data_IF_172899551257
#
_entry.id   IF_172899551257
#
_cell.length_a   1.000
_cell.length_b   1.000
_cell.length_c   1.000
_cell.angle_alpha   90.00
_cell.angle_beta   90.00
_cell.angle_gamma   90.00
#
_symmetry.space_group_name_H-M   'P 1'
#
loop_
_entity.id
_entity.type
_entity.pdbx_description
1 polymer ?
#
# COMPACT_ATOMS: atom_id res chain seq x y z
N UNK A 1 3.04 -13.31 -88.41
CA UNK A 1 2.05 -14.44 -88.06
C UNK A 1 3.06 -14.16 -86.74
N UNK A 2 2.46 -14.36 -85.78
CA UNK A 2 2.25 -14.66 -84.16
C UNK A 2 2.52 -13.59 -83.28
N UNK A 3 1.15 -12.87 -82.98
CA UNK A 3 0.24 -11.92 -81.71
C UNK A 3 -0.03 -12.71 -80.81
N UNK A 4 0.40 -14.26 -80.07
CA UNK A 4 -0.53 -14.67 -79.06
C UNK A 4 0.06 -15.30 -77.81
N UNK A 5 1.66 -14.52 -77.95
CA UNK A 5 1.91 -15.41 -76.49
C UNK A 5 2.93 -14.00 -75.50
N UNK A 6 2.29 -13.37 -75.09
CA UNK A 6 2.18 -12.16 -74.15
C UNK A 6 1.25 -11.90 -72.93
N UNK A 7 0.29 -12.34 -73.09
CA UNK A 7 -0.84 -12.38 -72.03
C UNK A 7 -1.20 -12.88 -71.05
N UNK A 8 0.01 -13.70 -70.85
CA UNK A 8 -0.77 -14.45 -69.38
C UNK A 8 0.40 -14.97 -68.46
N UNK A 9 1.44 -13.51 -67.97
CA UNK A 9 2.23 -13.60 -67.72
C UNK A 9 1.83 -12.43 -66.34
N UNK A 10 0.58 -11.76 -66.46
CA UNK A 10 0.29 -10.65 -65.44
C UNK A 10 -0.46 -10.54 -64.86
N UNK A 11 -1.03 -12.09 -64.04
CA UNK A 11 -2.54 -11.95 -63.34
C UNK A 11 -1.79 -12.83 -62.54
N UNK A 12 -0.25 -12.77 -62.06
CA UNK A 12 -0.59 -13.60 -60.67
C UNK A 12 0.47 -12.96 -59.27
N UNK A 13 0.20 -11.44 -59.50
CA UNK A 13 0.51 -11.07 -58.23
C UNK A 13 -0.77 -11.04 -57.15
N UNK A 14 -0.46 -12.59 -56.82
CA UNK A 14 -1.65 -12.28 -55.62
C UNK A 14 -1.50 -11.71 -54.46
N UNK A 15 -2.36 -11.09 -53.97
CA UNK A 15 -2.38 -10.40 -52.61
C UNK A 15 -2.20 -11.51 -51.08
N UNK A 16 -0.61 -11.11 -51.50
CA UNK A 16 -0.46 -11.55 -49.64
C UNK A 16 -0.67 -11.06 -48.63
N UNK A 17 -1.81 -10.90 -48.61
CA UNK A 17 -2.57 -9.56 -47.63
C UNK A 17 -1.64 -10.70 -46.10
N UNK A 18 -0.85 -9.97 -45.57
CA UNK A 18 -0.13 -9.66 -44.07
C UNK A 18 -1.37 -9.43 -43.31
N UNK A 19 -1.77 -10.49 -42.90
CA UNK A 19 -2.55 -10.36 -41.60
C UNK A 19 -0.96 -10.00 -40.27
N UNK A 20 -1.42 -9.06 -40.30
CA UNK A 20 -0.49 -8.63 -38.84
C UNK A 20 -1.25 -8.97 -37.82
N UNK A 21 -1.41 -10.14 -37.34
CA UNK A 21 -1.81 -10.21 -35.66
C UNK A 21 -1.81 -9.25 -34.89
N UNK A 22 -2.51 -8.07 -34.56
CA UNK A 22 -2.10 -7.08 -33.36
C UNK A 22 -2.44 -8.06 -32.34
N UNK A 23 -1.38 -8.98 -31.57
CA UNK A 23 -1.61 -9.03 -30.28
C UNK A 23 -1.71 -8.01 -29.56
N UNK A 24 -3.15 -7.21 -29.31
CA UNK A 24 -3.20 -6.90 -28.03
C UNK A 24 -2.88 -7.19 -26.75
N UNK A 25 -1.64 -7.57 -26.22
CA UNK A 25 -1.38 -8.08 -25.00
C UNK A 25 -1.97 -7.01 -23.89
N UNK A 26 -2.76 -7.24 -23.66
CA UNK A 26 -3.80 -6.90 -22.50
C UNK A 26 -3.43 -7.01 -21.03
N UNK A 27 -2.48 -5.91 -20.82
CA UNK A 27 -1.29 -5.78 -19.64
C UNK A 27 -2.56 -5.42 -18.34
N UNK A 28 -3.15 -7.05 -17.94
CA UNK A 28 -3.87 -6.99 -16.74
C UNK A 28 -2.83 -6.37 -15.74
N UNK A 29 -3.47 -5.45 -15.32
CA UNK A 29 -3.29 -4.24 -14.24
C UNK A 29 -3.37 -5.56 -13.22
N UNK A 30 -1.83 -5.74 -12.90
CA UNK A 30 -1.82 -6.23 -11.36
C UNK A 30 -2.78 -5.57 -10.49
N UNK A 31 -3.47 -6.62 -9.62
CA UNK A 31 -4.02 -6.62 -8.29
C UNK A 31 -3.75 -5.71 -7.42
N UNK A 32 -4.15 -4.23 -7.08
CA UNK A 32 -3.24 -3.79 -6.08
C UNK A 32 -2.87 -4.44 -4.37
N UNK A 33 -1.49 -4.98 -3.94
CA UNK A 33 -1.32 -5.74 -3.10
C UNK A 33 -1.94 -4.94 -1.85
N UNK A 34 -2.73 -6.39 -1.06
CA UNK A 34 -3.32 -6.34 0.06
C UNK A 34 -2.52 -7.10 1.08
N UNK A 35 -2.81 -6.64 2.53
CA UNK A 35 -2.23 -7.03 3.32
C UNK A 35 -3.42 -7.48 4.41
N UNK A 36 -3.47 -8.32 5.37
CA UNK A 36 -4.32 -8.38 6.15
C UNK A 36 -3.74 -8.65 7.46
N UNK A 37 -4.37 -7.70 7.95
CA UNK A 37 -3.91 -7.48 9.71
C UNK A 37 -5.04 -8.38 10.51
N UNK A 38 -4.54 -9.38 11.73
CA UNK A 38 -5.23 -9.20 12.65
C UNK A 38 -4.82 -8.85 13.90
N UNK A 39 -5.66 -8.50 14.62
CA UNK A 39 -5.18 -8.21 15.91
C UNK A 39 -6.43 -8.37 16.95
N UNK A 40 -6.01 -8.17 18.16
CA UNK A 40 -6.74 -8.32 19.19
C UNK A 40 -8.05 -7.67 19.40
N UNK A 41 -8.63 -7.07 18.72
CA UNK A 41 -9.40 -6.67 18.59
C UNK A 41 -10.71 -6.89 17.19
N UNK A 42 -9.84 -7.60 16.68
CA UNK A 42 -10.01 -8.26 15.27
C UNK A 42 -9.48 -7.46 14.15
N UNK A 43 -10.20 -8.04 13.14
CA UNK A 43 -9.06 -8.20 11.51
C UNK A 43 -9.56 -6.41 10.74
N UNK A 44 -8.36 -6.31 10.26
CA UNK A 44 -8.65 -5.65 9.06
C UNK A 44 -7.80 -5.62 7.70
N UNK A 45 -7.99 -5.26 6.52
CA UNK A 45 -7.03 -5.55 5.31
C UNK A 45 -6.91 -3.81 4.53
N UNK A 46 -5.44 -3.58 4.61
CA UNK A 46 -5.04 -2.35 3.80
C UNK A 46 -4.76 -3.37 2.24
N UNK A 47 -5.32 -2.14 1.67
CA UNK A 47 -4.95 -2.17 -0.01
C UNK A 47 -3.97 -1.29 -0.48
N UNK A 48 -2.76 -1.23 -0.63
CA UNK A 48 -1.33 -0.57 -0.80
C UNK A 48 -1.20 -0.29 -2.17
N UNK A 49 -1.04 0.74 -2.23
CA UNK A 49 -0.56 1.97 -3.85
C UNK A 49 0.56 1.77 -4.14
N UNK A 50 0.78 0.93 -5.01
CA UNK A 50 2.84 0.51 -5.47
C UNK A 50 3.20 1.63 -6.62
N UNK A 51 1.72 2.21 -7.32
CA UNK A 51 1.74 3.21 -8.28
C UNK A 51 2.37 5.16 -7.97
N UNK A 52 1.40 4.56 -6.48
CA UNK A 52 2.21 5.90 -6.26
C UNK A 52 2.81 6.23 -4.85
N UNK A 53 3.06 5.14 -4.51
CA UNK A 53 4.21 5.04 -3.38
C UNK A 53 5.17 4.02 -3.50
N UNK A 54 6.19 3.57 -4.68
CA UNK A 54 6.58 2.02 -4.94
C UNK A 54 7.46 2.07 -4.01
N UNK A 55 7.95 3.17 -2.95
CA UNK A 55 9.11 2.93 -2.22
C UNK A 55 9.02 2.46 -1.06
N UNK A 56 7.72 2.99 -0.14
CA UNK A 56 7.06 2.81 0.84
C UNK A 56 6.04 1.90 0.98
N UNK A 57 5.93 0.90 0.19
CA UNK A 57 4.94 0.05 -0.34
C UNK A 57 5.71 -0.55 -0.42
N UNK A 58 7.34 -1.01 -1.19
CA UNK A 58 8.31 -2.05 -1.11
C UNK A 58 9.02 -2.26 0.18
N UNK A 59 9.19 -1.07 0.83
CA UNK A 59 9.59 -1.01 2.27
C UNK A 59 8.72 -1.87 3.57
N UNK A 60 7.21 -1.50 3.03
CA UNK A 60 6.19 -1.94 3.88
C UNK A 60 6.28 -3.57 3.66
N UNK A 61 5.90 -4.02 2.56
CA UNK A 61 5.85 -5.49 2.39
C UNK A 61 7.15 -6.42 2.73
N UNK A 62 8.12 -5.83 2.63
CA UNK A 62 9.13 -6.46 3.25
C UNK A 62 9.22 -6.60 4.88
N UNK A 63 9.06 -6.18 5.63
CA UNK A 63 8.45 -5.99 6.98
C UNK A 63 7.11 -7.02 7.27
N UNK A 64 6.25 -7.09 6.43
CA UNK A 64 5.62 -8.29 6.63
C UNK A 64 5.68 -9.71 6.10
N UNK A 65 6.72 -9.67 4.93
CA UNK A 65 7.69 -10.90 4.99
C UNK A 65 8.45 -10.96 5.86
N UNK A 66 9.32 -10.60 6.27
CA UNK A 66 10.36 -10.97 7.90
C UNK A 66 9.09 -11.19 8.89
N UNK A 67 7.93 -11.24 8.88
CA UNK A 67 7.28 -10.82 9.86
C UNK A 67 7.01 -9.71 11.10
N UNK A 68 7.78 -8.88 10.94
CA UNK A 68 8.07 -7.96 11.67
C UNK A 68 6.69 -7.30 12.40
N UNK A 69 5.92 -6.87 11.86
CA UNK A 69 4.69 -6.68 12.64
C UNK A 69 3.97 -7.42 13.37
N UNK A 70 4.09 -8.97 13.76
CA UNK A 70 3.92 -9.81 14.75
C UNK A 70 4.21 -10.04 16.09
N UNK A 71 3.62 -9.39 16.58
CA UNK A 71 3.86 -9.08 18.32
C UNK A 71 4.13 -7.63 18.28
N UNK A 72 3.59 -6.34 17.64
CA UNK A 72 3.85 -5.45 17.56
C UNK A 72 2.61 -4.92 18.09
N UNK A 73 2.66 -3.16 18.53
CA UNK A 73 1.79 -3.16 19.34
C UNK A 73 0.97 -1.66 18.79
N UNK A 74 -0.26 -1.37 18.31
CA UNK A 74 -0.40 0.37 17.98
C UNK A 74 -0.36 1.00 19.87
N UNK A 75 0.90 1.44 19.68
CA UNK A 75 1.56 1.76 20.76
C UNK A 75 0.71 3.57 21.00
N UNK A 76 0.23 4.68 19.82
CA UNK A 76 -0.04 5.37 20.10
C UNK A 76 -1.48 5.73 19.17
N UNK A 77 -2.63 6.44 20.16
CA UNK A 77 -4.20 6.30 19.47
C UNK A 77 -4.69 7.41 19.81
N UNK A 78 -5.12 8.49 19.27
CA UNK A 78 -5.36 9.61 19.35
C UNK A 78 -6.75 9.47 18.96
N UNK A 79 -7.62 9.52 19.47
CA UNK A 79 -9.32 9.61 19.14
C UNK A 79 -9.32 10.70 18.00
N UNK A 80 -10.13 10.77 16.82
CA UNK A 80 -10.50 11.77 15.96
C UNK A 80 -8.94 12.37 15.22
N UNK A 81 -8.39 11.83 15.31
CA UNK A 81 -7.10 11.93 15.12
C UNK A 81 -6.06 10.51 14.35
N UNK A 82 -5.62 9.82 14.77
CA UNK A 82 -4.89 8.65 13.99
C UNK A 82 -4.68 7.81 14.95
N UNK A 83 -4.26 6.43 14.71
CA UNK A 83 -3.54 5.02 15.38
C UNK A 83 -2.35 4.49 14.72
N UNK A 84 -1.09 4.96 15.76
CA UNK A 84 0.58 4.67 14.91
C UNK A 84 0.38 3.53 15.76
N UNK A 85 1.38 2.54 15.15
CA UNK A 85 1.86 0.86 15.37
C UNK A 85 3.08 1.04 14.58
N UNK A 86 3.15 -0.18 14.62
CA UNK A 86 4.11 -1.30 14.14
C UNK A 86 6.07 -1.10 14.10
N UNK A 87 6.00 -0.57 15.52
CA UNK A 87 7.39 -0.05 15.66
C UNK A 87 7.79 -0.90 16.95
N UNK A 88 7.16 -1.21 17.95
CA UNK A 88 7.17 -1.29 19.70
C UNK A 88 6.17 -2.87 19.82
N UNK A 89 7.00 -3.86 20.69
CA UNK A 89 6.32 -5.14 21.48
C UNK A 89 5.31 -4.41 22.27
N UNK A 90 4.52 -5.36 22.65
CA UNK A 90 3.61 -5.31 24.09
C UNK A 90 4.45 -4.24 24.92
N UNK A 91 5.89 -4.22 25.41
CA UNK A 91 6.70 -4.10 26.42
C UNK A 91 7.39 -2.72 26.03
N UNK A 92 6.69 -2.21 24.83
CA UNK A 92 7.35 -1.01 24.93
C UNK A 92 8.25 -0.64 24.46
N UNK A 93 9.11 -2.16 23.77
CA UNK A 93 10.92 -2.22 23.07
C UNK A 93 10.66 -2.05 21.87
N UNK A 94 11.23 -1.11 21.69
CA UNK A 94 10.93 -1.04 19.87
C UNK A 94 11.80 -1.89 18.84
N UNK A 95 11.32 -2.60 17.99
CA UNK A 95 12.14 -3.42 17.15
C UNK A 95 12.74 -2.74 16.48
N UNK A 96 14.20 -3.82 16.41
CA UNK A 96 15.12 -3.27 15.22
C UNK A 96 14.44 -3.39 13.98
N UNK A 97 15.31 -1.72 12.96
CA UNK A 97 14.41 -1.80 11.73
C UNK A 97 15.60 -1.57 10.10
N UNK A 98 14.79 -1.79 9.52
CA UNK A 98 15.95 -1.68 7.88
C UNK A 98 16.46 -0.43 8.01
N UNK A 99 16.42 0.05 7.21
CA UNK A 99 17.30 1.59 6.65
C UNK A 99 15.79 1.91 5.96
N UNK A 100 16.04 3.20 6.30
CA UNK A 100 14.98 4.10 6.44
C UNK A 100 14.63 4.46 4.68
N UNK A 101 13.57 4.68 4.18
CA UNK A 101 13.00 4.86 3.02
C UNK A 101 12.72 6.68 2.62
N UNK A 102 13.22 7.24 1.21
CA UNK A 102 12.59 8.17 1.21
C UNK A 102 10.85 8.80 1.33
N UNK A 103 10.84 10.14 1.34
CA UNK A 103 9.53 10.70 1.73
C UNK A 103 8.66 10.68 0.65
N UNK A 104 7.57 9.92 0.32
CA UNK A 104 7.37 9.95 -0.85
C UNK A 104 5.49 10.89 -0.81
N UNK A 105 5.58 11.85 0.19
CA UNK A 105 4.44 12.63 -0.19
C UNK A 105 3.69 13.02 -0.57
N UNK A 106 4.66 13.63 -1.51
CA UNK A 106 4.40 14.13 -2.97
C UNK A 106 3.51 13.71 -4.17
N UNK A 107 3.14 12.64 -3.79
CA UNK A 107 2.57 11.45 -4.64
C UNK A 107 1.09 11.91 -4.92
N UNK A 108 0.76 13.03 -4.30
CA UNK A 108 -1.57 12.92 -4.55
C UNK A 108 -1.88 12.58 -3.30
N UNK A 109 -1.69 11.62 -2.95
CA UNK A 109 -2.77 10.81 -1.66
C UNK A 109 -2.57 11.83 -0.61
N UNK A 110 -3.99 11.60 -0.28
CA UNK A 110 -4.30 12.59 1.00
C UNK A 110 -4.30 11.35 2.22
N UNK A 111 -3.94 12.75 3.51
CA UNK A 111 -4.85 11.83 4.62
C UNK A 111 -6.11 12.38 4.74
N UNK A 112 -7.09 11.21 4.59
CA UNK A 112 -8.00 11.09 4.76
C UNK A 112 -8.65 9.64 5.67
N UNK A 113 -9.80 9.58 6.11
CA UNK A 113 -10.19 8.39 7.20
C UNK A 113 -9.96 7.17 6.69
N UNK A 114 -9.20 6.47 6.91
CA UNK A 114 -8.71 5.26 6.52
C UNK A 114 -7.28 5.09 5.77
N UNK A 115 -6.93 6.28 5.55
CA UNK A 115 -5.54 6.25 4.62
C UNK A 115 -4.93 5.58 6.04
N UNK A 116 -3.61 5.11 4.70
CA UNK A 116 -2.15 4.80 5.93
C UNK A 116 -1.27 5.47 5.54
N UNK A 117 -0.31 5.77 5.95
CA UNK A 117 0.85 6.42 6.18
C UNK A 117 2.21 6.27 6.77
N UNK A 118 3.15 6.97 6.35
CA UNK A 118 4.47 6.59 7.57
C UNK A 118 5.00 7.21 7.85
N UNK A 119 4.48 6.67 9.14
CA UNK A 119 5.48 7.40 10.62
C UNK A 119 7.01 7.83 10.06
N UNK A 120 7.52 9.17 10.76
CA UNK A 120 8.74 9.87 10.25
C UNK A 120 9.30 10.29 11.51
N UNK A 121 10.64 10.77 12.07
CA UNK A 121 10.87 11.54 13.19
C UNK A 121 10.65 13.06 12.22
N UNK A 122 11.60 13.94 12.37
CA UNK A 122 11.57 15.97 12.07
C UNK A 122 12.12 15.46 10.79
N UNK A 123 13.35 14.46 10.75
CA UNK A 123 13.68 14.06 9.11
C UNK A 123 12.27 13.79 7.99
N UNK A 124 12.14 14.22 6.94
CA UNK A 124 11.21 13.60 6.24
C UNK A 124 11.97 12.28 5.63
N UNK A 125 12.90 11.97 6.07
CA UNK A 125 13.62 10.38 5.29
C UNK A 125 14.04 9.50 5.89
N UNK A 126 13.10 9.58 7.29
CA UNK A 126 13.65 8.58 8.25
C UNK A 126 12.79 7.42 8.34
N UNK A 127 11.77 7.28 7.59
CA UNK A 127 10.35 6.95 7.84
C UNK A 127 11.18 5.33 7.77
N UNK A 128 10.87 3.97 8.75
CA UNK A 128 10.95 2.89 8.46
C UNK A 128 9.94 1.89 8.92
N UNK A 129 9.57 1.59 9.60
CA UNK A 129 8.62 0.62 10.20
C UNK A 129 7.36 1.10 10.49
N UNK A 130 7.39 1.81 10.99
CA UNK A 130 6.36 2.41 11.78
C UNK A 130 5.15 3.54 10.79
N UNK A 131 4.19 3.18 11.02
CA UNK A 131 2.80 3.25 10.08
C UNK A 131 1.60 3.83 10.87
N UNK A 132 0.55 4.75 10.73
CA UNK A 132 -0.70 5.57 11.16
C UNK A 132 -1.54 4.99 10.27
N UNK A 133 -2.80 4.59 10.67
CA UNK A 133 -3.86 4.61 10.20
C UNK A 133 -5.00 5.92 10.76
N UNK A 134 -5.17 6.88 9.52
CA UNK A 134 -5.83 8.29 9.84
C UNK A 134 -7.74 8.21 9.95
N UNK A 135 -8.14 8.22 11.32
CA UNK A 135 -9.82 8.04 11.70
C UNK A 135 -10.46 9.13 11.14
N UNK A 136 -9.55 10.70 10.51
CA UNK A 136 -10.17 12.06 10.25
C UNK A 136 -9.37 12.16 8.96
N UNK A 137 -10.13 13.36 9.12
CA UNK A 137 -9.33 13.89 7.50
C UNK A 137 -8.11 14.70 8.00
N UNK A 138 -7.52 14.32 8.16
CA UNK A 138 -6.14 15.06 8.43
C UNK A 138 -4.86 16.19 7.30
N UNK A 139 -5.87 16.42 6.48
CA UNK A 139 -5.07 17.40 5.40
C UNK A 139 -4.01 18.76 5.73
N UNK A 140 -4.09 18.83 6.91
CA UNK A 140 -2.51 19.63 7.44
C UNK A 140 -1.09 18.30 7.41
N UNK A 141 -1.30 17.40 7.35
CA UNK A 141 -0.25 16.36 7.28
C UNK A 141 0.05 15.92 5.46
N UNK A 142 -0.77 16.63 4.84
CA UNK A 142 -0.42 16.53 3.03
C UNK A 142 0.47 17.09 2.83
N UNK A 143 1.37 16.32 1.55
CA UNK A 143 2.43 17.50 1.79
C UNK A 143 1.58 18.93 0.85
N UNK A 144 2.54 20.11 1.19
CA UNK A 144 4.13 20.42 2.09
C UNK A 144 4.01 20.08 3.12
N UNK A 145 2.46 20.05 3.99
CA UNK A 145 2.07 20.32 5.40
C UNK A 145 3.01 21.26 6.19
N UNK A 146 2.96 21.17 7.26
CA UNK A 146 3.58 22.41 8.21
C UNK A 146 5.11 22.20 8.25
N UNK A 147 5.55 21.61 8.33
CA UNK A 147 7.18 21.03 7.73
C UNK A 147 7.77 21.32 6.34
N UNK A 148 7.13 21.27 5.50
CA UNK A 148 7.61 21.57 3.73
C UNK A 148 7.58 20.06 3.52
N UNK A 149 7.21 19.21 3.94
CA UNK A 149 7.35 18.13 3.36
C UNK A 149 6.06 17.16 3.51
N UNK A 150 5.32 16.78 4.89
CA UNK A 150 3.94 16.06 5.30
C UNK A 150 4.14 14.52 4.97
N UNK A 151 3.58 13.75 4.96
CA UNK A 151 4.21 12.20 5.58
C UNK A 151 3.20 11.63 4.48
N UNK A 152 3.82 10.41 3.71
CA UNK A 152 3.92 9.40 2.36
C UNK A 152 2.07 8.27 3.21
N UNK A 153 0.92 8.71 2.24
CA UNK A 153 0.33 7.66 2.55
C UNK A 153 0.88 6.83 1.42
N UNK A 154 0.48 5.46 1.50
CA UNK A 154 0.92 4.49 0.69
C UNK A 154 -0.23 3.75 0.93
N UNK A 155 -1.22 3.49 1.09
CA UNK A 155 -2.62 2.70 0.86
C UNK A 155 -3.53 3.33 1.77
N UNK A 156 -4.77 2.55 1.92
CA UNK A 156 -6.24 2.44 2.32
C UNK A 156 -6.60 1.19 3.22
N UNK A 157 -7.46 1.13 4.35
CA UNK A 157 -8.32 0.46 4.50
C UNK A 157 -9.27 -0.29 3.48
N UNK A 158 -9.89 -1.05 2.98
CA UNK A 158 -10.25 -2.08 2.40
C UNK A 158 -11.52 -2.92 3.24
N UNK A 159 -10.99 -3.11 4.18
CA UNK A 159 -11.72 -3.85 5.40
C UNK A 159 -11.94 -3.88 6.58
N UNK A 160 -13.00 -4.19 7.13
CA UNK A 160 -12.20 -3.65 8.46
C UNK A 160 -12.18 -2.44 9.40
N UNK A 161 -12.82 -1.53 8.64
CA UNK A 161 -12.89 -0.09 9.47
C UNK A 161 -13.31 0.28 10.86
N UNK A 162 -14.76 -0.77 10.87
CA UNK A 162 -15.44 -0.47 12.12
C UNK A 162 -14.28 -0.95 13.15
N UNK A 163 -13.44 -1.96 12.90
CA UNK A 163 -12.17 -2.93 13.70
C UNK A 163 -10.98 -1.66 14.24
N UNK A 164 -11.01 -0.86 12.83
CA UNK A 164 -9.94 0.43 13.26
C UNK A 164 -10.66 1.38 13.85
N UNK A 165 -12.11 1.67 13.46
CA UNK A 165 -12.41 3.07 14.89
C UNK A 165 -12.55 2.51 16.06
N UNK A 166 -12.53 0.92 16.57
CA UNK A 166 -12.56 0.58 17.66
C UNK A 166 -11.54 0.90 18.48
N UNK A 167 -10.11 0.80 17.34
CA UNK A 167 -9.04 1.78 18.21
C UNK A 167 -9.31 2.79 19.36
N UNK A 168 -9.76 3.77 18.07
CA UNK A 168 -10.28 5.19 18.96
C UNK A 168 -11.03 4.94 20.35
N UNK A 169 -11.92 3.93 19.98
CA UNK A 169 -12.83 4.38 21.89
C UNK A 169 -11.95 3.32 23.12
N UNK A 170 -10.35 3.06 22.50
CA UNK A 170 -10.09 2.42 24.00
C UNK A 170 -9.19 3.98 25.18
N UNK A 171 -9.71 3.74 26.08
CA UNK A 171 -8.72 4.28 26.86
C UNK A 171 -7.30 4.54 26.69
N UNK A 172 -6.88 5.61 27.04
CA UNK A 172 -5.09 5.74 26.48
C UNK A 172 -4.84 6.48 28.28
N UNK A 173 -3.46 6.25 28.16
CA UNK A 173 -2.69 6.97 29.21
C UNK A 173 -1.73 7.55 28.49
N UNK A 174 -0.57 8.28 29.95
CA UNK A 174 0.65 9.07 29.49
C UNK A 174 0.83 9.03 27.94
N UNK A 175 1.12 9.99 27.07
CA UNK A 175 1.28 9.44 25.70
C UNK A 175 0.78 9.00 24.75
N UNK A 176 -0.57 9.22 24.82
CA UNK A 176 -1.50 8.69 23.86
C UNK A 176 -1.67 7.18 23.54
N UNK A 177 -0.76 5.98 24.80
CA UNK A 177 -0.37 5.06 24.76
C UNK A 177 -1.95 4.06 25.02
N UNK A 178 -2.52 3.04 24.65
CA UNK A 178 -3.97 2.40 25.19
C UNK A 178 -3.53 1.26 26.62
N UNK A 179 -4.38 1.78 27.39
CA UNK A 179 -4.37 0.84 28.54
C UNK A 179 -4.24 -0.13 28.22
N UNK A 180 -5.26 -1.15 27.21
CA UNK A 180 -5.50 -2.28 27.12
C UNK A 180 -4.40 -2.42 25.84
N UNK A 181 -3.22 -3.10 25.84
CA UNK A 181 -2.53 -3.52 24.28
C UNK A 181 -3.24 -3.69 23.27
N UNK A 182 -3.55 -3.17 21.78
CA UNK A 182 -4.03 -3.16 20.86
C UNK A 182 -2.72 -4.31 20.03
N UNK A 183 -2.76 -5.69 20.26
CA UNK A 183 -1.68 -5.95 18.95
C UNK A 183 -1.86 -6.67 17.86
N UNK A 184 -0.94 -6.21 17.16
CA UNK A 184 -0.86 -7.09 15.63
C UNK A 184 -0.45 -8.57 16.25
N UNK A 185 -1.30 -9.50 15.76
CA UNK A 185 -1.38 -10.97 15.75
C UNK A 185 -0.77 -11.45 15.14
N UNK A 186 -1.42 -10.99 13.97
CA UNK A 186 -0.23 -11.49 12.18
C UNK A 186 -0.56 -10.26 11.42
N UNK A 187 0.91 -9.81 10.52
CA UNK A 187 -0.34 -9.00 9.44
C UNK A 187 0.58 -9.81 7.83
N UNK A 188 -0.42 -10.45 7.07
CA UNK A 188 0.29 -11.16 5.99
C UNK A 188 -0.34 -10.71 4.57
N UNK A 189 0.53 -10.70 3.60
CA UNK A 189 -0.10 -10.42 2.24
C UNK A 189 -0.76 -11.76 1.81
N UNK A 190 -2.07 -10.65 1.16
CA UNK A 190 -3.50 -11.07 1.00
C UNK A 190 -2.69 -11.80 -1.06
N UNK A 191 -2.75 -13.17 -1.08
CA UNK A 191 -2.43 -14.00 -2.23
C UNK A 191 -3.94 -13.93 -2.93
N UNK A 192 -4.43 -13.47 -4.13
CA UNK A 192 -5.13 -13.26 -4.71
C UNK A 192 -5.89 -14.84 -4.99
N UNK A 193 -6.94 -15.60 -4.42
CA UNK A 193 -7.23 -17.14 -4.71
C UNK A 193 -7.14 -17.45 -6.21
N UNK A 194 -5.88 -18.24 -6.36
CA UNK A 194 -6.06 -18.32 -8.14
C UNK A 194 -6.88 -18.43 -9.06
N UNK A 195 -8.00 -17.62 -9.85
CA UNK A 195 -8.82 -17.81 -10.62
C UNK A 195 -9.27 -19.22 -10.96
N UNK A 196 -9.53 -20.28 -10.45
CA UNK A 196 -9.66 -22.00 -11.21
C UNK A 196 -10.75 -21.43 -12.26
N UNK A 197 -9.98 -22.22 -13.06
CA UNK A 197 -9.94 -21.89 -14.54
C UNK A 197 -11.63 -22.91 -15.07
#
# INVERSE_FOLDING_TARGET
MSFFTKFSAMLQRVVTCAILGLVLSTAQAADAPRVKFETTLGNFTLELNADKAPKSVANFLKYVEDKHYDGTIFHRVIPGFMAQGGGFSKDMQQKTTRTAVENEAKNGLRNVPGSVAMARTSDPHSATSQFFINFSDNGFLNAPGQDGWGYAVFGKVVEGMDIVNKMATIPTGANDVPRTPIVINTARLVVPAAATK
#
